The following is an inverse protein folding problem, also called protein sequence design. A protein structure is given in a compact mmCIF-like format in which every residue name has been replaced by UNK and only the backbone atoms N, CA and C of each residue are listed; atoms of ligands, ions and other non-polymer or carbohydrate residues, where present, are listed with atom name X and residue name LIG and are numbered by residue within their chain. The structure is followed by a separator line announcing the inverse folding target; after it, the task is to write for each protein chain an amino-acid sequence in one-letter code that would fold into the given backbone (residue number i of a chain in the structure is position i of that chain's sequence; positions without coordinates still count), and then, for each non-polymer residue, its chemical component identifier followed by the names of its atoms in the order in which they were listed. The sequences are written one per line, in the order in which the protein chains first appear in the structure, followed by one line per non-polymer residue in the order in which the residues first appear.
data_IF_458554668228
#
_entry.id   IF_458554668228
#
_cell.length_a   1.000
_cell.length_b   1.000
_cell.length_c   1.000
_cell.angle_alpha   90.00
_cell.angle_beta   90.00
_cell.angle_gamma   90.00
#
_symmetry.space_group_name_H-M   'P 1'
#
loop_
_entity.id
_entity.type
_entity.pdbx_description
1 polymer ?
#
# COMPACT_ATOMS: atom_id res chain seq x y z
N UNK A 1 -28.21 7.76 -15.57
CA UNK A 1 -27.76 6.82 -16.82
C UNK A 1 -28.48 5.84 -17.34
N UNK A 2 -28.84 4.98 -18.15
CA UNK A 2 -29.80 4.09 -18.37
C UNK A 2 -29.46 2.55 -18.54
N UNK A 3 -28.50 2.36 -17.36
CA UNK A 3 -28.00 0.90 -17.12
C UNK A 3 -28.29 0.48 -15.96
N UNK A 4 -29.42 -0.94 -16.46
CA UNK A 4 -29.96 -1.48 -14.81
C UNK A 4 -28.72 -1.66 -13.76
N UNK A 5 -29.20 -1.56 -12.13
CA UNK A 5 -28.27 -1.44 -11.34
C UNK A 5 -27.87 -2.82 -11.02
N UNK A 6 -28.38 -3.98 -11.60
CA UNK A 6 -27.59 -5.27 -11.52
C UNK A 6 -26.31 -5.49 -13.02
N UNK A 7 -26.63 -4.31 -13.78
CA UNK A 7 -25.58 -4.53 -15.05
C UNK A 7 -24.44 -3.76 -14.75
N UNK A 8 -24.37 -2.89 -13.90
CA UNK A 8 -23.22 -1.88 -13.60
C UNK A 8 -21.95 -2.47 -13.58
N UNK A 9 -22.00 -3.83 -12.72
CA UNK A 9 -20.81 -4.84 -12.47
C UNK A 9 -20.14 -5.60 -14.13
N UNK A 10 -20.96 -5.70 -15.02
CA UNK A 10 -20.71 -6.23 -16.02
C UNK A 10 -20.06 -4.99 -17.17
N UNK A 11 -20.84 -3.93 -17.26
CA UNK A 11 -20.07 -2.51 -17.67
C UNK A 11 -19.12 -1.97 -17.04
N UNK A 12 -18.54 -2.15 -15.83
CA UNK A 12 -17.33 -1.78 -15.14
C UNK A 12 -16.37 -2.81 -15.82
N UNK A 13 -17.01 -4.07 -16.04
CA UNK A 13 -15.97 -5.25 -16.17
C UNK A 13 -15.56 -5.07 -18.01
N UNK A 14 -16.19 -4.57 -18.60
CA UNK A 14 -16.60 -4.04 -20.05
C UNK A 14 -15.09 -3.30 -20.16
N UNK A 15 -15.52 -2.34 -19.48
CA UNK A 15 -14.85 -1.27 -19.44
C UNK A 15 -13.05 -0.92 -19.15
N UNK A 16 -12.98 -1.97 -18.13
CA UNK A 16 -11.90 -2.36 -17.17
C UNK A 16 -10.83 -3.48 -18.44
N UNK A 17 -11.68 -4.11 -19.23
CA UNK A 17 -11.52 -5.42 -20.21
C UNK A 17 -10.53 -4.43 -21.21
N UNK A 18 -11.31 -3.43 -21.41
CA UNK A 18 -10.87 -2.44 -22.87
C UNK A 18 -9.84 -1.78 -21.76
N UNK A 19 -9.45 -1.56 -20.98
CA UNK A 19 -8.26 -0.16 -20.54
C UNK A 19 -8.71 1.07 -20.13
N UNK A 20 -9.65 0.66 -20.42
CA UNK A 20 -10.51 2.33 -20.02
C UNK A 20 -10.64 3.10 -18.79
N UNK A 21 -10.71 1.92 -17.66
CA UNK A 21 -10.76 1.97 -16.19
C UNK A 21 -10.08 1.03 -15.75
N UNK A 22 -9.68 1.28 -14.09
CA UNK A 22 -9.06 -0.21 -13.37
C UNK A 22 -10.29 -0.38 -11.98
N UNK A 23 -10.68 -1.49 -12.40
CA UNK A 23 -12.07 -1.87 -11.10
C UNK A 23 -11.62 -3.41 -11.14
N UNK A 24 -12.22 -3.92 -9.91
CA UNK A 24 -11.35 -5.29 -9.60
C UNK A 24 -12.84 -5.92 -8.91
N UNK A 25 -13.57 -7.18 -9.31
CA UNK A 25 -14.63 -7.68 -8.40
C UNK A 25 -14.11 -8.02 -7.02
N UNK A 26 -13.05 -7.61 -6.51
CA UNK A 26 -12.70 -8.34 -5.33
C UNK A 26 -13.41 -7.28 -4.28
N UNK A 27 -13.90 -8.28 -3.07
CA UNK A 27 -14.56 -7.39 -2.07
C UNK A 27 -14.32 -6.06 -1.31
N UNK A 28 -12.69 -5.69 -1.47
CA UNK A 28 -11.93 -4.68 -0.92
C UNK A 28 -11.59 -3.87 -2.09
N UNK A 29 -12.37 -3.98 -3.21
CA UNK A 29 -11.64 -3.40 -4.34
C UNK A 29 -12.83 -2.73 -5.15
N UNK A 30 -14.09 -3.72 -5.32
CA UNK A 30 -15.38 -2.89 -5.93
C UNK A 30 -15.71 -2.16 -6.01
N UNK A 31 -15.57 -1.10 -4.98
CA UNK A 31 -16.13 0.09 -4.82
C UNK A 31 -15.08 1.11 -5.51
N UNK A 32 -14.01 1.02 -5.87
CA UNK A 32 -13.30 1.44 -6.54
C UNK A 32 -12.79 1.50 -7.91
N UNK A 33 -13.40 2.81 -8.16
CA UNK A 33 -13.78 2.86 -9.93
C UNK A 33 -12.43 3.91 -10.37
N UNK A 34 -11.43 3.17 -10.77
CA UNK A 34 -9.89 4.03 -11.00
C UNK A 34 -10.00 4.26 -12.91
N UNK A 35 -10.40 5.84 -13.42
CA UNK A 35 -10.04 6.27 -14.02
C UNK A 35 -8.29 6.26 -14.72
N UNK A 36 -7.65 7.08 -14.06
CA UNK A 36 -6.33 6.82 -14.03
C UNK A 36 -5.80 5.97 -12.55
N UNK A 37 -4.79 4.92 -13.34
CA UNK A 37 -4.23 3.77 -12.82
C UNK A 37 -2.79 4.95 -12.82
N UNK A 38 -2.01 5.43 -13.40
CA UNK A 38 -1.16 6.32 -13.35
C UNK A 38 -0.79 7.14 -11.64
N UNK A 39 -2.35 7.60 -12.12
CA UNK A 39 -1.93 8.99 -10.74
C UNK A 39 -2.45 8.09 -9.36
N UNK A 40 -3.51 7.26 -9.67
CA UNK A 40 -4.19 6.73 -8.09
C UNK A 40 -3.15 5.56 -7.53
N UNK A 41 -2.14 4.63 -8.34
CA UNK A 41 -1.86 3.21 -8.56
C UNK A 41 0.17 3.72 -8.27
N UNK A 42 0.33 3.81 -9.69
CA UNK A 42 1.30 4.13 -10.35
C UNK A 42 2.48 5.36 -9.28
N UNK A 43 1.89 6.41 -9.04
CA UNK A 43 2.53 7.41 -8.03
C UNK A 43 2.96 7.25 -6.80
N UNK A 44 1.80 6.44 -5.85
CA UNK A 44 2.16 6.50 -4.55
C UNK A 44 3.16 4.90 -4.53
N UNK A 45 2.39 3.77 -5.19
CA UNK A 45 3.54 2.58 -5.28
C UNK A 45 4.91 3.56 -5.27
N UNK A 46 5.58 4.13 -6.13
CA UNK A 46 7.02 4.53 -6.40
C UNK A 46 7.33 5.10 -5.62
N UNK A 47 6.78 5.79 -4.36
CA UNK A 47 7.11 6.54 -3.55
C UNK A 47 7.57 5.25 -2.05
N UNK A 48 7.02 4.25 -2.51
CA UNK A 48 6.78 3.17 -1.60
C UNK A 48 8.26 2.43 -2.00
N UNK A 49 8.12 1.70 -3.33
CA UNK A 49 9.07 0.67 -4.11
C UNK A 49 10.21 0.77 -4.55
N UNK A 50 10.68 2.24 -4.69
CA UNK A 50 11.68 2.59 -5.74
C UNK A 50 13.17 2.61 -4.67
N UNK A 51 14.41 2.79 -5.64
CA UNK A 51 15.05 2.69 -4.91
C UNK A 51 15.97 3.63 -4.15
N UNK A 52 15.68 2.86 -2.97
CA UNK A 52 16.05 4.36 -2.39
C UNK A 52 17.33 4.30 -2.15
N UNK A 53 18.70 3.11 -1.77
CA UNK A 53 19.74 3.10 -1.77
C UNK A 53 20.65 3.50 -2.97
N UNK A 54 21.69 4.15 -2.92
CA UNK A 54 22.55 4.82 -4.21
C UNK A 54 23.34 3.50 -4.29
N UNK A 55 23.60 3.26 -5.40
CA UNK A 55 24.92 2.02 -5.88
C UNK A 55 25.62 2.66 -6.97
N UNK A 56 26.55 3.17 -6.23
CA UNK A 56 27.85 3.68 -6.77
C UNK A 56 27.69 4.75 -7.45
N UNK A 57 27.54 5.27 -8.78
CA UNK A 57 27.74 6.95 -9.50
C UNK A 57 25.98 6.27 -10.36
N UNK A 58 24.73 6.16 -9.64
CA UNK A 58 23.68 5.63 -10.03
C UNK A 58 22.91 7.16 -10.00
N UNK A 59 22.56 7.75 -11.38
CA UNK A 59 21.68 8.53 -11.15
C UNK A 59 19.88 8.45 -11.37
N UNK A 60 19.45 7.19 -10.68
CA UNK A 60 17.92 6.50 -10.65
C UNK A 60 17.87 7.16 -9.22
N UNK A 61 18.84 7.40 -8.55
CA UNK A 61 18.22 8.04 -6.84
C UNK A 61 16.68 8.56 -7.12
N UNK A 62 15.74 8.20 -6.23
CA UNK A 62 14.64 9.04 -6.16
C UNK A 62 14.38 8.91 -4.90
N UNK A 63 15.48 10.81 -4.65
CA UNK A 63 14.99 11.06 -3.30
C UNK A 63 13.90 12.20 -3.41
N UNK A 64 12.87 12.05 -3.08
CA UNK A 64 11.51 13.39 -2.38
C UNK A 64 11.62 13.81 -1.00
N UNK A 65 11.08 14.78 -0.54
CA UNK A 65 10.89 15.95 0.51
C UNK A 65 10.23 14.83 1.69
N UNK A 66 9.59 13.82 1.05
CA UNK A 66 8.56 12.75 1.19
C UNK A 66 9.28 11.56 2.29
N UNK A 67 10.40 11.14 1.65
CA UNK A 67 11.70 10.34 1.92
C UNK A 67 12.91 11.07 3.07
N UNK A 68 12.89 12.31 3.13
CA UNK A 68 13.21 13.21 3.97
C UNK A 68 12.56 13.26 5.83
N UNK A 69 11.55 13.28 4.89
CA UNK A 69 10.56 13.16 6.01
C UNK A 69 10.44 12.49 7.28
N UNK A 70 10.04 11.27 6.30
CA UNK A 70 10.34 9.74 6.96
C UNK A 70 11.65 9.40 7.66
N UNK A 71 12.52 9.64 7.20
CA UNK A 71 13.84 10.03 7.69
C UNK A 71 14.48 10.69 8.83
N UNK A 72 13.69 11.48 8.87
CA UNK A 72 13.71 12.37 10.23
C UNK A 72 13.02 11.89 11.07
N UNK A 73 11.78 11.67 11.10
CA UNK A 73 10.51 11.73 11.69
C UNK A 73 10.20 10.20 12.51
N UNK A 74 10.38 9.02 11.54
CA UNK A 74 10.34 8.00 12.24
C UNK A 74 11.49 6.59 11.24
N UNK A 75 12.72 7.14 11.85
CA UNK A 75 14.08 6.77 11.22
C UNK A 75 13.89 5.35 11.51
N UNK A 76 13.65 4.18 12.57
CA UNK A 76 13.22 2.95 12.64
C UNK A 76 12.54 2.40 11.64
N UNK A 77 11.74 3.27 11.56
CA UNK A 77 10.32 2.44 10.20
C UNK A 77 11.00 2.86 9.16
N UNK A 78 11.47 3.85 8.86
CA UNK A 78 12.15 3.97 7.66
C UNK A 78 13.35 3.41 7.04
N UNK A 79 14.22 3.27 8.28
CA UNK A 79 15.15 1.90 7.94
C UNK A 79 14.57 0.60 7.75
N UNK A 80 13.80 0.30 8.52
CA UNK A 80 13.22 -1.32 7.91
C UNK A 80 12.46 -1.16 6.76
N UNK A 81 12.08 -0.03 5.99
CA UNK A 81 12.08 -0.10 4.47
C UNK A 81 12.99 0.06 3.81
N UNK A 82 13.85 0.46 3.96
CA UNK A 82 14.96 0.92 2.83
C UNK A 82 16.08 -0.61 2.73
N UNK A 83 16.45 -0.71 3.67
CA UNK A 83 17.09 -2.28 4.54
C UNK A 83 16.88 -3.27 4.39
N UNK A 84 15.57 -3.16 4.71
CA UNK A 84 15.17 -4.74 4.38
C UNK A 84 13.84 -5.16 3.79
N UNK A 85 13.41 -3.84 3.43
CA UNK A 85 11.85 -3.89 2.44
C UNK A 85 11.31 -4.41 3.73
N UNK A 86 10.91 -3.64 4.67
CA UNK A 86 10.05 -4.28 5.48
C UNK A 86 9.20 -2.61 5.36
N UNK A 87 7.81 -2.68 5.26
CA UNK A 87 7.25 -1.25 5.37
C UNK A 87 5.89 -1.49 6.01
N UNK A 88 6.74 -0.44 7.18
CA UNK A 88 5.81 -0.33 8.40
C UNK A 88 4.31 0.77 7.75
N UNK A 89 2.88 0.10 7.88
CA UNK A 89 1.81 1.38 7.57
C UNK A 89 1.96 2.43 8.05
N UNK A 90 2.52 2.92 9.28
CA UNK A 90 2.66 4.34 9.62
C UNK A 90 4.09 5.27 9.01
N UNK A 91 3.99 5.07 8.21
CA UNK A 91 4.94 5.29 7.14
C UNK A 91 4.20 6.23 6.08
N UNK A 92 2.91 5.50 5.56
CA UNK A 92 2.42 5.43 4.75
C UNK A 92 1.41 7.17 4.39
N UNK A 93 0.76 7.61 5.93
CA UNK A 93 0.45 9.13 5.66
C UNK A 93 1.54 9.83 5.73
N UNK A 94 3.51 9.95 5.57
CA UNK A 94 3.86 10.80 4.76
C UNK A 94 4.46 10.33 3.49
N UNK A 95 4.87 9.12 3.34
CA UNK A 95 4.86 8.84 2.11
C UNK A 95 3.87 9.36 0.73
N UNK A 96 2.80 9.15 1.59
CA UNK A 96 1.67 9.23 0.32
C UNK A 96 0.64 10.57 0.93
N UNK A 97 1.48 11.56 1.58
CA UNK A 97 0.56 12.96 1.60
C UNK A 97 0.45 13.31 0.86
N UNK A 98 0.92 14.26 -0.57
CA UNK A 98 0.10 14.63 -1.59
C UNK A 98 -0.20 13.54 -2.76
N UNK A 99 -0.08 12.40 -2.40
CA UNK A 99 0.01 11.20 -3.33
C UNK A 99 -1.19 10.53 -3.57
N UNK A 100 -1.47 10.26 -2.30
CA UNK A 100 -3.12 9.38 -2.07
C UNK A 100 -3.73 10.30 -0.87
N UNK A 101 -4.88 10.12 -0.79
CA UNK A 101 -5.65 10.74 0.44
C UNK A 101 -5.68 9.14 1.61
N UNK A 102 -6.06 9.42 2.73
CA UNK A 102 -5.46 8.64 3.78
C UNK A 102 -6.81 7.39 3.72
N UNK A 103 -7.80 7.74 2.97
CA UNK A 103 -9.07 7.35 3.20
C UNK A 103 -9.19 5.61 2.04
N UNK A 104 -8.02 6.36 0.69
CA UNK A 104 -8.04 5.33 -0.32
C UNK A 104 -6.54 4.35 0.34
N UNK A 105 -5.52 4.48 1.09
CA UNK A 105 -4.15 3.88 1.74
C UNK A 105 -4.66 2.87 1.76
N UNK A 106 -6.34 1.54 2.03
CA UNK A 106 -6.29 0.19 2.53
C UNK A 106 -7.03 -0.11 1.17
N UNK A 107 -7.89 0.50 -0.02
CA UNK A 107 -7.46 0.15 -1.15
C UNK A 107 -6.20 -0.04 -1.75
N UNK A 108 -5.34 0.99 -2.08
CA UNK A 108 -4.05 0.89 -2.35
C UNK A 108 -3.37 0.22 -1.88
N UNK A 109 -3.48 0.12 -0.77
CA UNK A 109 -2.28 -1.46 0.00
C UNK A 109 -3.09 -2.87 -0.71
N UNK A 110 -4.42 -2.54 -0.88
CA UNK A 110 -5.02 -4.19 -1.35
C UNK A 110 -4.78 -4.24 -2.58
N UNK A 111 -4.73 -3.04 -3.81
CA UNK A 111 -4.26 -3.24 -5.07
C UNK A 111 -2.73 -3.55 -5.36
N UNK A 112 -2.06 -2.68 -4.74
CA UNK A 112 -0.31 -3.18 -4.16
C UNK A 112 -0.41 -4.88 -4.28
N UNK A 113 -1.25 -5.71 -3.03
CA UNK A 113 -0.80 -7.03 -2.96
C UNK A 113 -1.28 -7.42 -4.22
N UNK A 114 -2.51 -6.96 -4.72
CA UNK A 114 -3.07 -7.97 -5.48
C UNK A 114 -1.85 -7.76 -6.59
N UNK A 115 -1.34 -7.31 -7.09
CA UNK A 115 0.04 -6.77 -8.46
C UNK A 115 0.93 -7.55 -7.69
N UNK A 116 1.42 -8.16 -6.76
CA UNK A 116 2.27 -8.56 -6.25
C UNK A 116 3.68 -7.62 -6.05
N UNK A 117 2.94 -6.52 -5.49
CA UNK A 117 4.42 -5.59 -5.68
C UNK A 117 4.75 -5.30 -3.96
N UNK A 118 4.11 -5.96 -3.00
CA UNK A 118 4.22 -6.45 -1.63
C UNK A 118 3.37 -7.71 -1.17
N UNK A 119 4.05 -7.87 0.06
CA UNK A 119 3.18 -9.36 0.62
C UNK A 119 3.28 -8.89 2.37
N UNK A 120 1.98 -9.09 2.43
CA UNK A 120 1.48 -9.10 4.25
C UNK A 120 1.98 -9.86 4.95
N UNK A 121 3.04 -9.36 6.05
CA UNK A 121 3.69 -10.43 7.16
C UNK A 121 2.56 -10.69 8.10
N UNK A 122 2.55 -11.89 8.44
CA UNK A 122 2.31 -12.54 9.27
C UNK A 122 2.31 -12.60 10.67
N UNK A 123 2.05 -10.93 11.46
CA UNK A 123 2.98 -11.17 12.71
C UNK A 123 2.86 -12.59 13.27
N UNK A 124 4.18 -12.68 14.25
CA UNK A 124 4.55 -13.69 14.75
C UNK A 124 3.39 -13.57 16.32
N UNK A 125 2.04 -13.90 15.93
CA UNK A 125 1.37 -14.15 17.63
C UNK A 125 2.50 -14.60 18.51
N UNK A 126 2.94 -14.00 19.09
CA UNK A 126 3.67 -14.48 20.60
C UNK A 126 2.36 -15.08 21.66
N UNK A 127 2.47 -16.90 21.57
CA UNK A 127 1.52 -17.16 22.13
C UNK A 127 2.37 -17.43 23.78
N UNK A 128 1.86 -16.87 24.28
CA UNK A 128 2.08 -16.12 25.82
C UNK A 128 0.90 -17.29 26.51
N UNK A 129 0.64 -18.17 26.62
CA UNK A 129 -0.53 -19.05 27.41
C UNK A 129 0.40 -19.01 28.65
N UNK A 130 -0.11 -17.85 29.39
CA UNK A 130 -0.26 -17.79 30.87
C UNK A 130 -1.75 -17.58 31.14
N UNK A 131 -2.66 -17.81 31.39
CA UNK A 131 -3.35 -17.95 32.24
C UNK A 131 -3.42 -16.44 33.51
N UNK A 132 -4.35 -15.45 33.23
CA UNK A 132 -5.12 -15.08 34.43
C UNK A 132 -5.47 -13.57 33.96
N UNK A 133 -7.25 -13.63 33.57
CA UNK A 133 -8.06 -12.72 34.17
C UNK A 133 -7.96 -10.91 33.96
N UNK A 134 -8.74 -10.65 32.92
CA UNK A 134 -9.27 -9.42 33.24
C UNK A 134 -8.95 -8.18 32.45
N UNK A 135 -9.63 -7.68 31.62
CA UNK A 135 -10.04 -6.23 30.88
C UNK A 135 -9.35 -5.45 30.04
N UNK A 136 -9.80 -5.17 28.69
CA UNK A 136 -9.46 -3.99 27.80
C UNK A 136 -9.16 -4.53 26.68
N UNK A 137 -10.32 -4.57 25.96
CA UNK A 137 -10.02 -4.61 24.47
C UNK A 137 -9.12 -3.65 23.50
N UNK A 138 -7.94 -3.56 23.62
CA UNK A 138 -7.10 -2.58 22.80
C UNK A 138 -6.66 -3.31 21.39
N UNK A 139 -6.95 -3.06 20.38
CA UNK A 139 -7.47 -3.01 19.02
C UNK A 139 -5.19 -2.73 18.36
N UNK A 140 -4.63 -3.47 18.79
CA UNK A 140 -3.24 -3.27 18.16
C UNK A 140 -3.67 -3.58 16.39
N UNK A 141 -3.56 -2.84 16.04
CA UNK A 141 -3.06 -2.81 14.20
C UNK A 141 -1.92 -2.18 13.70
N UNK A 142 -0.43 -3.39 14.15
CA UNK A 142 0.35 -2.76 13.36
C UNK A 142 1.04 -4.61 12.30
N UNK A 143 0.28 -3.79 11.34
CA UNK A 143 0.21 -4.72 9.97
C UNK A 143 1.73 -3.88 9.26
N UNK A 144 2.42 -5.33 9.19
CA UNK A 144 4.02 -4.72 8.06
C UNK A 144 3.73 -5.72 7.06
N UNK A 145 4.64 -5.03 6.05
CA UNK A 145 4.09 -5.72 5.00
C UNK A 145 5.59 -5.77 4.30
N UNK A 146 6.19 -6.97 3.65
CA UNK A 146 7.35 -6.95 2.72
C UNK A 146 7.30 -6.46 1.48
N UNK A 147 8.07 -5.61 0.75
CA UNK A 147 8.23 -4.95 -0.34
C UNK A 147 9.00 -6.16 -1.62
N UNK A 148 8.61 -6.24 -2.57
CA UNK A 148 9.18 -7.35 -3.28
C UNK A 148 10.39 -6.45 -4.10
N UNK A 149 11.61 -6.22 -3.85
CA UNK A 149 12.47 -5.61 -4.49
C UNK A 149 13.40 -6.16 -5.62
N UNK A 150 13.58 -4.67 -6.24
CA UNK A 150 13.98 -5.28 -7.71
C UNK A 150 14.28 -6.60 -8.36
N UNK A 151 14.10 -6.53 -9.64
CA UNK A 151 14.79 -8.06 -10.38
C UNK A 151 16.20 -7.55 -10.78
#
# INVERSE_FOLDING_TARGET
CGVAAGEVSLLLRFLHEMGELMWHEDAQLRNAVVLDPISYLVKPVTLVICKHMPTGNDPTQHETPEHRNCAKKMQHEWLDLISRGVLREELLPILWKDAAPRAQHPQLLALMVKFGLIVPLRGHRGTNDRASSSHGGEVSKNGSVVVSGPL
#
